data_IF_554425192238
#
_entry.id   IF_554425192238
#
_cell.length_a   1.000
_cell.length_b   1.000
_cell.length_c   1.000
_cell.angle_alpha   90.00
_cell.angle_beta   90.00
_cell.angle_gamma   90.00
#
_symmetry.space_group_name_H-M   'P 1'
#
loop_
_entity.id
_entity.type
_entity.pdbx_description
1 polymer ?
#
# COMPACT_ATOMS: atom_id res chain seq x y z
N UNK A 1 11.16 -2.50 -17.99
CA UNK A 1 10.61 -1.68 -17.00
C UNK A 1 10.51 -2.63 -15.80
N UNK A 2 10.34 -2.37 -14.23
CA UNK A 2 10.16 -3.14 -13.02
C UNK A 2 8.67 -2.65 -12.90
N UNK A 3 8.04 -3.44 -12.38
CA UNK A 3 6.83 -3.42 -12.08
C UNK A 3 6.43 -1.77 -10.78
N UNK A 4 7.39 -1.86 -9.70
CA UNK A 4 7.64 -0.73 -9.14
C UNK A 4 7.93 0.78 -10.07
N UNK A 5 8.75 1.04 -10.66
CA UNK A 5 9.11 2.05 -12.12
C UNK A 5 8.04 2.53 -12.79
N UNK A 6 6.59 1.47 -12.60
CA UNK A 6 5.79 1.69 -13.51
C UNK A 6 4.44 2.22 -12.31
N UNK A 7 4.92 1.98 -11.29
CA UNK A 7 3.54 2.03 -10.17
C UNK A 7 4.46 3.77 -9.64
N UNK A 8 5.12 3.78 -9.58
CA UNK A 8 5.91 5.24 -9.12
C UNK A 8 5.66 6.48 -9.87
N UNK A 9 6.13 5.95 -11.37
CA UNK A 9 5.72 7.10 -12.52
C UNK A 9 4.33 7.32 -12.69
N UNK A 10 3.49 6.44 -12.59
CA UNK A 10 2.13 6.90 -12.44
C UNK A 10 1.29 7.41 -11.39
N UNK A 11 1.79 7.16 -10.07
CA UNK A 11 1.78 8.20 -8.72
C UNK A 11 2.20 9.20 -8.65
N UNK A 12 3.58 9.36 -9.45
CA UNK A 12 4.06 10.50 -9.45
C UNK A 12 3.41 11.79 -10.54
N UNK A 13 3.36 11.15 -11.52
CA UNK A 13 2.73 12.11 -12.61
C UNK A 13 1.05 12.45 -11.89
N UNK A 14 0.21 11.35 -11.19
CA UNK A 14 -1.05 11.83 -10.64
C UNK A 14 -0.90 12.84 -9.66
N UNK A 15 0.23 13.17 -9.12
CA UNK A 15 0.57 13.81 -8.14
C UNK A 15 0.92 15.38 -8.37
N UNK A 16 1.71 15.06 -9.34
CA UNK A 16 2.49 16.27 -10.04
C UNK A 16 1.09 17.06 -11.09
N UNK A 17 -0.11 16.40 -11.35
CA UNK A 17 -1.38 17.01 -11.69
C UNK A 17 -2.06 17.56 -11.14
N UNK A 18 -1.96 17.20 -9.51
CA UNK A 18 -2.85 17.49 -8.37
C UNK A 18 -2.45 18.69 -7.74
N UNK A 19 -2.77 18.93 -6.61
CA UNK A 19 -2.70 19.92 -5.99
C UNK A 19 -2.13 19.43 -4.22
N UNK A 20 -1.59 18.30 -4.18
CA UNK A 20 -0.52 17.80 -3.49
C UNK A 20 0.05 18.72 -2.61
N UNK A 21 0.43 20.02 -2.63
CA UNK A 21 1.32 20.72 -2.07
C UNK A 21 0.74 21.36 -1.31
N UNK A 22 -0.40 21.70 -1.63
CA UNK A 22 -1.20 22.56 -0.81
C UNK A 22 -1.26 23.04 0.45
N UNK A 23 -0.79 21.90 1.28
CA UNK A 23 -0.60 21.68 3.04
C UNK A 23 0.88 21.57 3.43
N UNK A 24 1.20 20.38 3.10
CA UNK A 24 2.28 19.70 3.38
C UNK A 24 3.51 20.14 2.28
N UNK A 25 3.89 20.70 1.48
CA UNK A 25 5.02 21.33 1.01
C UNK A 25 5.99 22.20 1.55
N UNK A 26 6.90 22.08 0.86
CA UNK A 26 7.96 23.39 1.52
C UNK A 26 7.51 24.58 1.44
N UNK A 27 7.06 24.83 -0.36
CA UNK A 27 6.58 26.23 -0.31
C UNK A 27 4.78 26.10 0.38
N UNK A 28 3.97 25.99 0.67
CA UNK A 28 3.02 25.82 1.44
C UNK A 28 3.36 26.68 2.91
N UNK A 29 4.44 25.80 3.11
CA UNK A 29 5.09 26.30 4.95
C UNK A 29 5.97 27.51 4.53
N UNK A 30 6.40 28.25 3.52
CA UNK A 30 7.29 29.52 3.32
C UNK A 30 6.47 30.31 3.25
N UNK A 31 5.19 30.52 2.30
CA UNK A 31 3.65 30.95 2.00
C UNK A 31 3.14 31.17 3.57
N UNK A 32 2.85 30.39 4.33
CA UNK A 32 2.21 30.13 5.59
C UNK A 32 3.23 31.00 6.70
N UNK A 33 4.53 30.70 6.53
CA UNK A 33 5.27 31.68 7.41
C UNK A 33 5.39 33.39 7.12
N UNK A 34 5.28 33.85 5.81
CA UNK A 34 5.30 34.98 5.07
C UNK A 34 3.80 35.56 5.45
N UNK A 35 2.54 34.98 5.91
CA UNK A 35 1.81 35.55 6.04
C UNK A 35 0.59 35.70 4.86
N UNK A 36 1.31 34.55 3.53
CA UNK A 36 0.81 34.96 2.32
C UNK A 36 -0.37 33.70 2.36
N UNK A 37 -0.90 33.08 3.16
CA UNK A 37 -2.00 31.83 3.17
C UNK A 37 -3.46 32.47 4.02
N UNK A 38 -4.46 33.50 2.84
CA UNK A 38 -5.53 33.48 3.63
C UNK A 38 -6.67 32.46 2.88
N UNK A 39 -7.62 32.06 3.71
CA UNK A 39 -8.27 31.43 3.48
C UNK A 39 -8.85 30.21 4.76
N UNK A 40 -9.67 29.19 4.44
CA UNK A 40 -10.56 28.34 5.45
C UNK A 40 -9.27 27.06 5.25
N UNK A 41 -8.54 26.75 6.18
CA UNK A 41 -7.79 25.23 6.39
C UNK A 41 -8.75 24.41 6.91
N UNK A 42 -8.56 22.80 6.46
CA UNK A 42 -7.52 22.59 4.94
C UNK A 42 -8.74 23.12 3.79
N UNK A 43 -7.79 23.47 2.85
CA UNK A 43 -8.30 23.87 1.48
C UNK A 43 -8.96 22.24 0.91
N UNK A 44 -10.53 22.93 -0.06
CA UNK A 44 -11.13 21.55 -0.99
C UNK A 44 -10.71 21.52 -2.61
N UNK A 45 -10.14 20.41 -2.85
CA UNK A 45 -9.82 19.80 -4.32
C UNK A 45 -10.34 19.19 -4.76
N UNK A 46 -11.12 18.98 -6.02
CA UNK A 46 -11.55 17.86 -6.58
C UNK A 46 -10.49 16.51 -6.47
N UNK A 47 -11.13 15.26 -6.10
CA UNK A 47 -10.93 13.83 -5.15
C UNK A 47 -10.03 13.15 -6.58
N UNK A 48 -9.57 13.72 -7.65
CA UNK A 48 -9.84 12.73 -8.96
C UNK A 48 -8.57 12.16 -9.04
N UNK A 49 -7.23 12.68 -8.14
CA UNK A 49 -6.17 12.77 -8.27
C UNK A 49 -6.45 10.94 -7.13
N UNK A 50 -6.46 11.27 -5.94
CA UNK A 50 -6.92 10.43 -5.04
C UNK A 50 -7.44 8.67 -6.13
N UNK A 51 -8.84 9.21 -6.54
CA UNK A 51 -9.27 8.19 -6.91
C UNK A 51 -8.27 7.33 -8.00
N UNK A 52 -7.74 8.03 -8.88
CA UNK A 52 -6.57 7.47 -9.84
C UNK A 52 -5.91 6.55 -9.13
N UNK A 53 -4.93 6.80 -8.10
CA UNK A 53 -4.21 6.21 -7.45
C UNK A 53 -4.50 5.43 -6.68
N UNK A 54 -6.21 5.32 -6.29
CA UNK A 54 -6.97 4.12 -5.60
C UNK A 54 -7.40 3.31 -6.26
N UNK A 55 -7.14 3.58 -7.76
CA UNK A 55 -7.86 2.35 -8.87
C UNK A 55 -6.49 1.89 -9.56
N UNK A 56 -5.28 2.41 -9.73
CA UNK A 56 -4.65 2.01 -9.98
C UNK A 56 -3.71 0.52 -9.09
N UNK A 57 -3.85 1.08 -7.68
CA UNK A 57 -3.77 -0.16 -6.51
C UNK A 57 -4.52 -1.02 -6.53
N UNK A 58 -5.90 -0.91 -6.95
CA UNK A 58 -7.27 -2.32 -7.01
C UNK A 58 -7.35 -2.73 -8.08
N UNK A 59 -6.67 -2.25 -9.23
CA UNK A 59 -6.13 -2.91 -10.56
C UNK A 59 -4.85 -3.99 -10.28
N UNK A 60 -3.97 -3.22 -9.12
CA UNK A 60 -2.58 -4.01 -8.96
C UNK A 60 -2.75 -5.20 -8.53
N UNK A 61 -3.54 -4.99 -7.33
CA UNK A 61 -3.77 -6.40 -6.60
C UNK A 61 -4.95 -7.40 -7.64
N UNK A 62 -5.73 -6.69 -8.06
CA UNK A 62 -6.79 -7.77 -9.02
C UNK A 62 -6.01 -8.39 -9.74
N UNK A 63 -4.76 -7.43 -10.59
CA UNK A 63 -4.51 -7.98 -11.72
C UNK A 63 -3.60 -9.02 -11.51
N UNK A 64 -3.12 -8.84 -10.25
CA UNK A 64 -2.15 -9.98 -8.99
C UNK A 64 -2.50 -11.33 -9.47
N UNK A 65 -3.79 -11.24 -8.02
CA UNK A 65 -4.55 -11.98 -7.75
C UNK A 65 -5.05 -13.02 -9.16
N UNK A 66 -4.98 -12.46 -10.44
CA UNK A 66 -5.72 -13.43 -11.36
C UNK A 66 -4.22 -14.00 -12.23
N UNK A 67 -3.01 -13.43 -12.44
CA UNK A 67 -1.76 -14.10 -12.20
C UNK A 67 -1.49 -15.31 -11.92
N UNK A 68 -1.70 -14.84 -10.47
CA UNK A 68 -1.57 -16.25 -9.59
C UNK A 68 -2.53 -17.14 -9.76
N UNK A 69 -3.92 -17.03 -10.00
CA UNK A 69 -5.05 -17.94 -9.75
C UNK A 69 -4.75 -18.93 -11.15
N UNK A 70 -4.25 -17.91 -12.12
CA UNK A 70 -3.72 -18.88 -13.53
C UNK A 70 -2.29 -19.96 -13.66
N UNK A 71 -1.81 -19.48 -12.30
CA UNK A 71 -0.12 -20.49 -12.03
C UNK A 71 -0.38 -21.34 -11.32
N UNK A 72 -0.68 -22.52 -11.50
CA UNK A 72 -0.76 -23.78 -10.56
C UNK A 72 0.58 -23.97 -9.98
N UNK A 73 1.74 -23.26 -10.09
CA UNK A 73 2.98 -23.89 -8.96
C UNK A 73 2.43 -22.73 -7.78
N UNK A 74 2.07 -21.68 -8.03
CA UNK A 74 1.69 -20.68 -7.03
C UNK A 74 0.85 -21.93 -5.88
N UNK A 75 0.05 -22.35 -6.07
CA UNK A 75 -1.22 -23.47 -5.28
C UNK A 75 -0.02 -24.63 -4.93
N UNK A 76 1.12 -25.45 -5.40
CA UNK A 76 1.72 -26.07 -4.95
C UNK A 76 2.65 -25.89 -3.90
N UNK A 77 2.77 -23.87 -3.36
CA UNK A 77 3.62 -23.54 -3.24
C UNK A 77 4.71 -23.55 -3.46
N UNK A 78 5.36 -24.29 -4.71
CA UNK A 78 6.75 -24.13 -5.62
C UNK A 78 6.89 -22.90 -5.94
N UNK A 79 6.30 -22.31 -6.63
CA UNK A 79 6.33 -20.60 -7.19
C UNK A 79 7.01 -20.00 -6.07
N UNK A 80 6.19 -20.04 -4.82
CA UNK A 80 6.40 -19.29 -3.64
C UNK A 80 7.99 -19.48 -2.86
N UNK A 81 8.12 -21.09 -2.72
CA UNK A 81 9.34 -21.89 -2.79
C UNK A 81 10.75 -21.11 -3.66
N UNK A 82 10.08 -20.81 -4.65
CA UNK A 82 11.47 -20.29 -5.76
C UNK A 82 11.81 -19.03 -5.29
N UNK A 83 10.64 -18.29 -4.92
CA UNK A 83 10.99 -16.36 -5.10
C UNK A 83 11.64 -16.22 -3.56
N UNK A 84 11.08 -17.16 -2.91
CA UNK A 84 11.82 -16.66 -1.31
C UNK A 84 13.21 -17.21 -1.42
N UNK A 85 13.81 -18.65 -2.20
CA UNK A 85 15.50 -18.95 -2.27
C UNK A 85 15.78 -18.23 -3.78
N UNK A 86 15.39 -17.47 -3.87
CA UNK A 86 15.73 -16.90 -5.69
C UNK A 86 17.05 -15.46 -5.14
N UNK A 87 16.71 -14.72 -3.96
CA UNK A 87 17.36 -13.50 -3.51
C UNK A 87 17.18 -12.86 -4.62
N UNK A 88 16.37 -12.51 -5.76
CA UNK A 88 16.67 -11.62 -7.22
C UNK A 88 16.38 -9.88 -6.88
N UNK A 89 15.85 -9.79 -5.98
CA UNK A 89 16.15 -8.58 -5.19
C UNK A 89 16.87 -8.01 -4.21
N UNK A 90 16.90 -8.40 -2.98
CA UNK A 90 17.78 -8.53 -1.99
C UNK A 90 17.77 -10.04 -1.04
N UNK A 91 18.78 -9.92 -0.54
CA UNK A 91 18.84 -10.82 0.72
C UNK A 91 17.39 -10.82 1.23
N UNK A 92 17.19 -12.22 1.71
CA UNK A 92 16.03 -12.76 2.32
C UNK A 92 16.07 -13.73 3.09
N UNK A 93 17.13 -13.85 4.30
CA UNK A 93 17.10 -14.91 5.39
C UNK A 93 16.01 -16.01 5.96
N UNK A 94 15.18 -14.49 6.23
CA UNK A 94 14.25 -15.27 6.89
C UNK A 94 13.25 -16.24 5.36
N UNK A 95 13.11 -15.33 4.76
CA UNK A 95 12.59 -16.42 3.42
C UNK A 95 12.78 -17.87 3.01
N UNK A 96 14.06 -17.75 3.01
CA UNK A 96 15.33 -18.81 2.96
C UNK A 96 14.98 -19.98 3.80
N UNK A 97 14.50 -19.57 5.40
CA UNK A 97 14.42 -20.82 6.21
C UNK A 97 13.11 -21.02 6.03
N UNK A 98 12.48 -19.94 5.81
CA UNK A 98 10.96 -20.15 5.27
C UNK A 98 9.91 -21.36 4.16
N UNK A 99 11.09 -20.66 3.34
CA UNK A 99 11.13 -21.95 2.21
C UNK A 99 11.52 -23.38 2.56
N UNK A 100 11.84 -23.67 3.63
CA UNK A 100 11.60 -24.99 3.91
C UNK A 100 10.68 -26.22 4.32
N UNK A 101 9.73 -25.01 4.47
CA UNK A 101 8.63 -25.40 5.39
C UNK A 101 7.16 -24.98 4.36
N UNK A 102 6.87 -26.58 4.34
CA UNK A 102 5.76 -26.30 2.50
C UNK A 102 4.26 -26.05 3.47
N UNK A 103 4.30 -26.11 4.32
CA UNK A 103 2.67 -25.84 5.01
C UNK A 103 2.71 -24.28 5.30
N UNK A 104 3.57 -23.53 5.16
CA UNK A 104 3.62 -21.61 5.40
C UNK A 104 3.83 -21.60 3.74
N UNK A 105 4.04 -22.36 2.82
CA UNK A 105 3.57 -22.10 1.39
C UNK A 105 2.62 -22.13 0.85
N UNK A 106 2.03 -23.16 1.20
CA UNK A 106 0.72 -23.43 0.50
C UNK A 106 -0.09 -22.45 1.48
N UNK A 107 -0.42 -22.08 2.73
CA UNK A 107 -0.85 -21.55 3.56
C UNK A 107 -0.53 -19.77 3.14
N UNK A 108 0.27 -19.43 2.78
CA UNK A 108 0.80 -18.20 1.88
C UNK A 108 0.25 -17.59 0.90
N UNK A 109 0.68 -19.34 -0.17
CA UNK A 109 -0.14 -18.85 -1.44
C UNK A 109 -1.80 -18.48 -1.35
N UNK A 110 -2.52 -19.69 -0.36
CA UNK A 110 -3.77 -19.50 -0.59
C UNK A 110 -4.35 -18.08 -0.22
N UNK A 111 -3.51 -17.45 1.39
CA UNK A 111 -4.40 -16.30 1.68
C UNK A 111 -3.36 -14.79 1.20
N UNK A 112 -2.33 -15.25 0.29
CA UNK A 112 -2.35 -13.93 -0.73
C UNK A 112 -2.83 -13.56 -1.76
N UNK A 113 -3.52 -14.68 -2.42
CA UNK A 113 -4.58 -14.52 -3.95
C UNK A 113 -5.88 -14.76 -3.18
N UNK A 114 -6.76 -14.92 -1.53
CA UNK A 114 -7.21 -14.23 -1.00
C UNK A 114 -7.27 -12.62 -0.67
N UNK A 115 -6.31 -12.43 -0.17
CA UNK A 115 -6.09 -10.78 0.21
C UNK A 115 -5.86 -10.19 -0.71
N UNK A 116 -5.66 -10.46 -2.27
CA UNK A 116 -5.42 -9.25 -3.34
C UNK A 116 -6.98 -9.79 -3.94
N UNK A 117 -7.66 -10.40 -4.03
CA UNK A 117 -9.00 -10.77 -4.50
C UNK A 117 -9.96 -9.87 -3.22
N UNK A 118 -10.05 -9.93 -2.03
CA UNK A 118 -11.08 -8.94 -1.62
C UNK A 118 -10.08 -7.90 -1.30
N UNK A 119 -9.30 -7.68 -0.81
CA UNK A 119 -8.84 -5.85 -0.99
C UNK A 119 -9.28 -4.80 -1.79
N UNK A 120 -9.65 -4.77 -3.08
CA UNK A 120 -9.86 -3.90 -3.99
C UNK A 120 -11.92 -4.04 -3.50
N UNK A 121 -12.37 -4.82 -2.94
CA UNK A 121 -13.43 -4.42 -2.65
C UNK A 121 -13.56 -3.78 -1.08
N UNK A 122 -12.87 -4.02 -0.36
CA UNK A 122 -13.18 -3.75 0.78
C UNK A 122 -12.61 -2.76 1.53
N UNK A 123 -11.40 -1.85 0.96
CA UNK A 123 -10.73 -0.75 1.30
C UNK A 123 -11.80 0.45 0.58
N UNK A 124 -12.60 0.45 -0.07
CA UNK A 124 -13.68 0.99 -0.39
C UNK A 124 -14.44 1.92 0.82
N UNK A 125 -14.87 0.35 1.86
CA UNK A 125 -15.82 0.12 2.79
C UNK A 125 -15.15 1.59 3.94
N UNK A 126 -16.07 2.18 4.30
CA UNK A 126 -15.94 3.24 5.70
C UNK A 126 -15.45 2.90 6.59
N UNK A 127 -16.15 1.23 7.10
CA UNK A 127 -15.99 0.60 8.36
C UNK A 127 -14.30 -0.10 8.15
N UNK A 128 -14.67 -0.87 7.58
CA UNK A 128 -13.09 -1.76 7.13
C UNK A 128 -12.06 -1.30 6.65
N UNK A 129 -12.01 0.19 5.85
CA UNK A 129 -10.44 0.47 5.54
C UNK A 129 -9.61 0.49 6.08
N UNK A 130 -9.71 0.96 7.48
CA UNK A 130 -8.23 1.50 7.92
C UNK A 130 -8.27 -0.51 8.94
N UNK A 131 -8.94 -1.07 8.50
CA UNK A 131 -8.18 -2.39 8.89
C UNK A 131 -7.52 -3.02 7.87
N UNK A 132 -7.96 -2.76 6.66
CA UNK A 132 -7.84 -3.49 5.45
C UNK A 132 -6.20 -2.51 5.07
N UNK A 133 -5.91 -1.55 5.43
CA UNK A 133 -4.99 -0.74 5.23
C UNK A 133 -3.45 -1.22 5.69
N UNK A 134 -4.06 -1.35 7.27
CA UNK A 134 -3.48 -2.15 7.98
C UNK A 134 -2.73 -3.65 8.05
N UNK A 135 -3.84 -4.20 7.55
CA UNK A 135 -3.47 -6.30 7.01
C UNK A 135 -3.08 -6.05 5.88
N UNK A 136 -3.26 -4.71 4.45
CA UNK A 136 -1.89 -4.66 3.31
C UNK A 136 -0.84 -4.37 3.91
N UNK A 137 0.07 -3.29 4.84
CA UNK A 137 0.78 -2.80 5.27
C UNK A 137 1.37 -4.07 6.21
N UNK A 138 0.85 -4.68 6.75
CA UNK A 138 1.26 -6.35 7.13
C UNK A 138 1.62 -6.78 5.85
N UNK A 139 0.97 -7.48 5.13
CA UNK A 139 1.04 -8.11 3.87
C UNK A 139 2.33 -7.92 3.48
N UNK A 140 2.38 -6.14 3.19
CA UNK A 140 3.88 -5.72 2.57
C UNK A 140 5.31 -5.94 3.37
N UNK A 141 5.08 -5.24 4.32
CA UNK A 141 5.87 -6.12 5.16
C UNK A 141 6.76 -7.44 5.62
N UNK A 142 5.57 -8.02 5.20
CA UNK A 142 5.57 -10.07 5.29
C UNK A 142 6.91 -9.87 3.87
N UNK A 143 5.83 -9.42 2.51
CA UNK A 143 7.10 -9.71 1.57
C UNK A 143 8.33 -9.52 1.01
N UNK A 144 8.39 -7.97 2.21
CA UNK A 144 9.79 -7.15 2.52
C UNK A 144 10.56 -7.83 3.01
N UNK A 145 10.14 -9.19 4.21
CA UNK A 145 11.36 -10.00 5.27
C UNK A 145 10.81 -10.82 4.05
N UNK A 146 10.01 -11.74 3.70
CA UNK A 146 10.17 -13.44 3.22
C UNK A 146 10.85 -13.12 1.80
N UNK A 147 10.31 -12.13 0.57
CA UNK A 147 10.65 -12.13 -0.30
C UNK A 147 11.96 -11.25 -1.02
N UNK A 148 12.62 -10.38 -0.04
CA UNK A 148 13.37 -9.45 0.11
C UNK A 148 12.58 -8.15 -0.76
N UNK A 149 11.46 -8.06 -0.91
CA UNK A 149 10.74 -6.75 -1.66
C UNK A 149 11.20 -5.42 -0.65
N UNK A 150 12.25 -4.49 -0.87
CA UNK A 150 12.16 -2.86 -0.51
C UNK A 150 11.66 -2.01 -1.22
N UNK A 151 11.84 -1.91 -2.04
CA UNK A 151 10.90 -0.67 -3.17
C UNK A 151 9.98 -0.78 -3.36
N UNK A 152 9.25 -2.57 -3.89
CA UNK A 152 7.88 -2.08 -4.01
C UNK A 152 6.78 -2.50 -3.08
N UNK A 153 6.87 -2.78 -1.92
CA UNK A 153 6.22 -3.14 -0.38
C UNK A 153 6.05 -1.00 0.03
N UNK A 154 7.26 -0.77 -0.26
CA UNK A 154 7.38 0.77 0.81
C UNK A 154 6.78 1.37 -0.58
N UNK A 155 6.30 1.75 -1.77
CA UNK A 155 5.81 1.94 -3.26
C UNK A 155 4.16 1.95 -2.52
N UNK A 156 4.09 0.43 -2.20
CA UNK A 156 2.49 0.17 -2.17
C UNK A 156 1.76 0.78 -0.67
N UNK A 157 2.26 0.61 0.45
CA UNK A 157 2.44 1.25 1.81
C UNK A 157 1.88 2.99 1.35
N UNK A 158 3.07 3.39 0.77
CA UNK A 158 2.74 5.04 0.96
C UNK A 158 1.57 5.81 0.08
N UNK A 159 1.63 4.76 -1.09
CA UNK A 159 0.30 4.79 -1.82
C UNK A 159 -1.33 4.90 -1.18
N UNK A 160 -1.42 3.91 -0.65
CA UNK A 160 -2.46 3.92 0.93
C UNK A 160 -2.31 4.79 1.41
N UNK A 161 -1.70 5.88 1.37
CA UNK A 161 -2.18 7.10 1.83
C UNK A 161 -3.31 7.88 0.95
N UNK A 162 -3.67 7.28 -0.29
CA UNK A 162 -4.72 7.97 -0.92
C UNK A 162 -5.53 7.38 -0.65
N UNK A 163 -6.33 6.63 0.54
CA UNK A 163 -7.38 5.85 0.61
C UNK A 163 -7.86 6.28 2.29
N UNK A 164 -7.31 6.88 2.79
CA UNK A 164 -7.15 7.50 4.35
C UNK A 164 -7.92 9.14 3.90
N UNK A 165 -9.25 8.84 4.04
CA UNK A 165 -10.24 10.04 4.19
C UNK A 165 -10.20 11.29 5.67
N UNK A 166 -10.64 12.16 5.38
CA UNK A 166 -10.40 12.93 6.70
C UNK A 166 -11.11 12.89 7.75
N UNK A 167 -12.24 11.58 7.30
CA UNK A 167 -12.83 11.47 8.68
C UNK A 167 -11.86 10.41 9.05
N UNK A 168 -11.67 9.10 8.51
CA UNK A 168 -10.66 8.38 9.46
C UNK A 168 -9.30 9.21 10.20
N UNK A 169 -8.71 10.03 9.29
CA UNK A 169 -7.38 10.96 10.42
C UNK A 169 -8.43 11.58 11.97
N UNK A 170 -9.26 11.91 11.72
CA UNK A 170 -10.01 12.22 13.14
C UNK A 170 -10.81 11.22 13.92
N UNK A 171 -10.90 9.53 13.14
CA UNK A 171 -10.89 8.74 14.42
C UNK A 171 -9.69 8.52 14.89
N UNK A 172 -8.30 8.35 14.00
CA UNK A 172 -7.12 8.28 14.51
C UNK A 172 -6.79 9.08 15.30
N UNK A 173 -6.91 10.54 15.39
CA UNK A 173 -6.52 11.86 16.35
C UNK A 173 -7.20 11.40 17.49
N UNK A 174 -8.76 10.86 17.42
CA UNK A 174 -9.65 10.79 18.71
C UNK A 174 -9.15 9.64 19.70
N UNK A 175 -9.01 8.70 18.91
CA UNK A 175 -8.43 7.21 19.72
C UNK A 175 -6.61 7.51 20.28
N UNK A 176 -5.46 8.47 19.68
CA UNK A 176 -4.73 9.18 20.03
C UNK A 176 -5.02 9.37 21.45
N UNK A 177 -5.58 10.77 21.05
CA UNK A 177 -5.92 11.81 22.48
C UNK A 177 -6.14 11.17 23.50
N UNK A 178 -7.60 10.10 23.12
CA UNK A 178 -8.11 9.70 24.60
C UNK A 178 -6.87 8.44 25.40
N UNK A 179 -6.18 7.72 24.57
CA UNK A 179 -5.07 7.21 25.15
C UNK A 179 -4.45 7.94 25.69
N UNK A 180 -3.73 9.12 25.29
CA UNK A 180 -2.58 10.09 26.13
C UNK A 180 -3.49 10.89 27.48
N UNK A 181 -4.28 10.84 27.64
CA UNK A 181 -5.10 11.37 29.12
C UNK A 181 -5.53 9.72 30.27
N UNK A 182 -5.52 9.16 29.38
CA UNK A 182 -5.51 7.74 30.39
C UNK A 182 -4.51 7.18 30.90
#
# INVERSE_FOLDING_TARGET
MTKYSIISTHLLLALALSNCGAIWSVDAWLARRAGRISGPLPPRFPVWPARMAQLLFAFLYFGASITKIQTEEFFSGEQMRYWMLSNWNYENPVGETLAMWSPILLFGAYATVIWEVVFPFLVFQRSTRLYVLGIGALFHLLTNITLGLYIFPTICVTGYLSFVSESDWLRIRRFTVTRLLS
#
